data_IF_241819868802
#
_entry.id   IF_241819868802
#
_cell.length_a   1.000
_cell.length_b   1.000
_cell.length_c   1.000
_cell.angle_alpha   90.00
_cell.angle_beta   90.00
_cell.angle_gamma   90.00
#
_symmetry.space_group_name_H-M   'P 1'
#
loop_
_entity.id
_entity.type
_entity.pdbx_description
1 polymer ?
#
# COMPACT_ATOMS: atom_id res chain seq x y z
N UNK A 1 -9.63 -1.70 17.13
CA UNK A 1 -8.71 -1.31 16.32
C UNK A 1 -8.96 0.44 15.30
N UNK A 2 -8.66 1.49 15.50
CA UNK A 2 -8.80 2.19 14.90
C UNK A 2 -8.15 2.12 13.36
N UNK A 3 -8.95 1.99 12.30
CA UNK A 3 -8.06 1.81 10.79
C UNK A 3 -8.63 2.93 9.97
N UNK A 4 -8.72 4.31 10.38
CA UNK A 4 -9.56 5.35 9.97
C UNK A 4 -10.42 5.18 8.45
N UNK A 5 -10.09 5.56 7.23
CA UNK A 5 -11.33 5.53 6.44
C UNK A 5 -11.08 3.59 5.83
N UNK A 6 -10.01 3.21 6.24
CA UNK A 6 -10.32 1.82 5.66
C UNK A 6 -10.88 0.36 6.02
N UNK A 7 -11.43 0.00 5.12
CA UNK A 7 -11.97 -1.01 5.48
C UNK A 7 -11.24 -2.19 5.60
N UNK A 8 -11.23 -3.07 6.98
CA UNK A 8 -10.73 -4.03 6.91
C UNK A 8 -10.74 -5.27 7.18
N UNK A 9 -10.74 -6.30 6.98
CA UNK A 9 -11.40 -8.02 7.18
C UNK A 9 -10.33 -8.83 7.58
N UNK A 10 -10.79 -9.15 8.60
CA UNK A 10 -9.78 -9.89 9.77
C UNK A 10 -9.17 -9.13 10.45
N UNK A 11 -7.50 -9.40 10.81
CA UNK A 11 -6.93 -8.60 12.38
C UNK A 11 -5.68 -8.49 10.98
N UNK A 12 -5.01 -7.44 12.02
CA UNK A 12 -4.23 -6.76 11.17
C UNK A 12 -2.60 -7.49 11.44
N UNK A 13 -2.25 -8.05 11.01
CA UNK A 13 -0.98 -8.63 10.80
C UNK A 13 -0.07 -7.99 12.03
N UNK A 14 0.36 -8.35 12.71
CA UNK A 14 1.62 -7.48 13.87
C UNK A 14 2.77 -7.20 12.95
N UNK A 15 3.57 -8.35 11.77
CA UNK A 15 4.55 -7.41 11.04
C UNK A 15 3.99 -6.80 9.81
N UNK A 16 2.81 -6.07 9.73
CA UNK A 16 2.36 -5.06 8.92
C UNK A 16 3.44 -4.30 8.60
N UNK A 17 4.11 -4.10 7.25
CA UNK A 17 4.85 -2.88 6.89
C UNK A 17 4.02 -2.34 5.72
N UNK A 18 3.06 -2.64 5.26
CA UNK A 18 2.17 -1.90 4.17
C UNK A 18 0.77 -2.76 4.22
N UNK A 19 0.22 -1.80 2.87
CA UNK A 19 -0.81 -2.86 2.05
C UNK A 19 -1.15 -2.24 0.97
N UNK A 20 -1.66 -3.52 0.56
CA UNK A 20 -2.51 -2.85 -0.86
C UNK A 20 -3.70 -2.45 -1.04
N UNK A 21 -4.44 -1.37 -1.25
CA UNK A 21 -5.77 -0.93 -1.58
C UNK A 21 -6.45 -0.90 -3.16
N UNK A 22 -7.89 -1.08 -2.83
CA UNK A 22 -8.56 -0.75 -4.18
C UNK A 22 -9.40 0.71 -3.25
N UNK A 23 -9.45 1.32 -4.00
CA UNK A 23 -10.26 2.47 -3.64
C UNK A 23 -11.58 2.20 -4.79
N UNK A 24 -12.69 2.46 -4.46
CA UNK A 24 -13.70 2.42 -5.59
C UNK A 24 -14.75 3.65 -5.32
N UNK A 25 -15.05 4.35 -6.43
CA UNK A 25 -16.13 5.43 -6.58
C UNK A 25 -17.16 5.03 -7.04
N UNK A 26 -18.41 4.99 -5.96
CA UNK A 26 -19.48 4.22 -5.88
C UNK A 26 -20.46 4.54 -6.79
N UNK A 27 -20.17 5.81 -7.14
CA UNK A 27 -21.03 6.73 -8.29
C UNK A 27 -20.89 6.02 -9.91
N UNK A 28 -19.70 5.61 -9.87
CA UNK A 28 -19.52 5.49 -11.45
C UNK A 28 -18.66 4.00 -11.51
N UNK A 29 -18.76 3.23 -10.34
CA UNK A 29 -18.09 2.13 -10.03
C UNK A 29 -16.09 1.89 -10.64
N UNK A 30 -15.74 3.12 -10.43
CA UNK A 30 -14.47 3.52 -10.71
C UNK A 30 -13.63 3.25 -9.94
N UNK A 31 -12.25 2.63 -10.10
CA UNK A 31 -11.32 1.70 -8.96
C UNK A 31 -10.24 2.47 -9.05
N UNK A 32 -9.28 2.34 -8.10
CA UNK A 32 -8.17 2.72 -8.09
C UNK A 32 -7.25 1.85 -7.27
N UNK A 33 -6.34 1.06 -7.92
CA UNK A 33 -5.06 -0.06 -6.99
C UNK A 33 -4.00 0.54 -6.71
N UNK A 34 -3.48 0.60 -5.48
CA UNK A 34 -2.27 1.28 -5.03
C UNK A 34 -2.00 0.68 -3.70
N UNK A 35 -0.37 1.29 -2.96
CA UNK A 35 -0.24 0.64 -2.40
C UNK A 35 0.38 2.00 -0.91
N UNK A 36 0.14 1.68 0.21
CA UNK A 36 0.81 2.43 1.43
C UNK A 36 1.73 1.46 2.58
N UNK A 37 2.96 2.32 2.73
CA UNK A 37 3.64 1.79 4.01
C UNK A 37 2.72 2.45 5.01
N UNK A 38 2.58 2.03 5.97
CA UNK A 38 2.13 1.72 7.47
C UNK A 38 2.87 2.38 8.01
N UNK A 39 4.55 2.18 7.84
CA UNK A 39 5.01 2.98 8.84
C UNK A 39 6.40 3.31 8.22
N UNK A 40 7.02 4.72 8.23
CA UNK A 40 8.13 5.35 7.36
C UNK A 40 9.18 5.35 8.98
N UNK A 41 10.49 4.90 7.76
CA UNK A 41 11.72 5.12 8.45
C UNK A 41 12.16 6.05 8.52
N UNK A 42 12.59 6.80 9.64
CA UNK A 42 13.18 8.23 10.13
C UNK A 42 14.58 8.28 10.48
N UNK A 43 15.44 9.12 10.25
CA UNK A 43 16.60 8.67 10.61
C UNK A 43 17.02 10.29 11.92
N UNK A 44 17.40 10.06 12.63
CA UNK A 44 17.62 10.53 13.79
C UNK A 44 18.81 10.97 14.05
N UNK A 45 19.32 12.35 14.63
CA UNK A 45 20.65 12.63 14.91
C UNK A 45 21.21 11.20 16.13
N UNK A 46 22.81 11.13 15.84
CA UNK A 46 23.48 10.17 17.03
C UNK A 46 23.27 10.91 18.37
N UNK A 47 23.36 9.65 18.90
CA UNK A 47 23.17 10.00 20.50
C UNK A 47 25.13 10.36 20.46
N UNK A 48 24.56 11.00 21.84
CA UNK A 48 25.95 11.89 22.18
C UNK A 48 26.86 11.00 22.62
N UNK A 49 28.17 11.08 21.50
CA UNK A 49 29.30 10.31 21.80
C UNK A 49 29.32 9.44 20.60
N UNK A 50 28.26 9.03 19.90
CA UNK A 50 27.94 8.42 18.82
C UNK A 50 28.41 9.08 17.69
N UNK A 51 28.65 7.91 16.32
CA UNK A 51 29.11 9.15 15.37
C UNK A 51 27.79 8.36 14.13
N UNK A 52 26.96 7.65 14.47
CA UNK A 52 25.92 6.82 13.74
C UNK A 52 24.22 7.42 13.56
N UNK A 53 24.03 7.88 12.71
CA UNK A 53 22.63 8.19 12.77
C UNK A 53 21.98 7.16 13.29
N UNK A 54 21.19 7.54 13.83
CA UNK A 54 19.78 6.50 14.18
C UNK A 54 18.46 5.80 13.00
N UNK A 55 18.58 5.00 13.00
CA UNK A 55 17.01 4.92 12.42
C UNK A 55 16.19 4.23 13.45
N UNK A 56 14.66 5.04 12.91
CA UNK A 56 13.12 4.58 13.98
C UNK A 56 12.10 4.39 12.88
N UNK A 57 11.14 3.98 13.14
CA UNK A 57 10.07 3.21 12.89
C UNK A 57 9.28 4.21 13.20
N UNK A 58 8.17 5.29 12.80
CA UNK A 58 6.56 5.70 13.49
C UNK A 58 5.95 5.46 12.52
N UNK A 59 4.85 5.60 12.70
CA UNK A 59 3.07 5.44 12.14
C UNK A 59 3.38 6.25 10.81
N UNK A 60 2.98 5.89 9.60
CA UNK A 60 2.69 7.18 8.57
C UNK A 60 1.26 7.26 8.44
N UNK A 61 0.92 8.30 7.63
CA UNK A 61 -0.78 8.72 7.46
C UNK A 61 -1.96 7.87 7.07
N UNK A 62 -1.62 6.59 7.14
CA UNK A 62 -2.12 5.63 6.28
C UNK A 62 -3.60 5.92 6.20
N UNK A 63 -3.86 5.77 7.97
CA UNK A 63 -5.22 6.18 8.45
C UNK A 63 -6.73 7.18 7.61
N UNK A 64 -5.80 8.22 6.97
CA UNK A 64 -6.22 9.36 6.08
C UNK A 64 -6.02 9.13 4.79
N UNK A 65 -5.14 8.20 4.29
CA UNK A 65 -4.34 8.15 2.87
C UNK A 65 -5.67 8.07 1.67
N UNK A 66 -5.60 8.92 1.19
CA UNK A 66 -6.62 8.50 -0.59
C UNK A 66 -5.79 8.94 -1.37
N UNK A 67 -4.88 7.76 -1.57
CA UNK A 67 -4.03 7.35 -2.72
C UNK A 67 -3.49 8.57 -3.47
N UNK A 68 -2.36 8.20 -4.32
CA UNK A 68 -1.87 9.28 -5.34
C UNK A 68 -2.22 9.86 -6.49
N UNK A 69 -3.38 9.57 -6.78
CA UNK A 69 -4.16 9.63 -8.03
C UNK A 69 -5.07 11.21 -7.83
N UNK A 70 -4.04 12.31 -9.08
CA UNK A 70 -4.88 13.48 -8.81
C UNK A 70 -5.89 13.28 -9.10
N UNK A 71 -7.11 12.67 -10.32
CA UNK A 71 -8.16 12.39 -11.02
C UNK A 71 -8.98 11.99 -9.57
N UNK A 72 -8.53 10.47 -9.15
CA UNK A 72 -9.39 10.27 -7.86
C UNK A 72 -9.26 11.60 -6.76
N UNK A 73 -8.16 12.01 -6.34
CA UNK A 73 -8.33 12.94 -5.30
C UNK A 73 -9.28 14.30 -5.66
N UNK A 74 -9.24 14.84 -7.04
CA UNK A 74 -10.27 15.31 -7.50
C UNK A 74 -11.81 14.81 -7.08
N UNK A 75 -12.38 13.86 -7.77
CA UNK A 75 -13.24 13.23 -7.43
C UNK A 75 -13.85 13.12 -5.81
N UNK A 76 -13.13 12.46 -4.84
CA UNK A 76 -12.87 12.59 -3.94
C UNK A 76 -13.32 13.86 -3.09
N UNK A 77 -12.42 15.03 -3.83
CA UNK A 77 -13.36 16.50 -3.05
C UNK A 77 -14.58 16.51 -3.58
N UNK A 78 -15.06 16.70 -4.75
CA UNK A 78 -15.80 17.01 -5.41
C UNK A 78 -17.28 15.97 -4.96
N UNK A 79 -16.89 14.97 -4.85
CA UNK A 79 -18.63 13.91 -4.29
C UNK A 79 -18.39 13.77 -3.07
N UNK A 80 -17.23 13.95 -2.22
CA UNK A 80 -17.34 13.75 -0.89
C UNK A 80 -16.93 12.03 -0.77
N UNK A 81 -16.07 12.01 0.60
CA UNK A 81 -15.16 10.81 0.74
C UNK A 81 -16.11 9.84 1.25
N UNK A 82 -17.50 9.79 1.41
CA UNK A 82 -18.57 9.22 1.37
C UNK A 82 -19.20 8.41 0.95
N UNK A 83 -18.75 8.72 -0.58
CA UNK A 83 -19.21 8.08 -1.98
C UNK A 83 -18.43 7.26 -2.53
N UNK A 84 -17.45 6.73 -1.56
CA UNK A 84 -16.03 6.09 -1.89
C UNK A 84 -15.65 4.70 -1.14
N UNK A 85 -15.37 3.78 -1.31
CA UNK A 85 -15.20 2.60 -0.82
C UNK A 85 -13.42 2.20 -0.34
N UNK A 86 -12.78 2.27 0.58
CA UNK A 86 -11.85 2.38 0.94
C UNK A 86 -11.12 0.69 1.34
N UNK A 87 -10.77 -0.05 0.79
CA UNK A 87 -10.81 -1.85 0.88
C UNK A 87 -9.02 -2.00 0.69
N UNK A 88 -8.86 -2.31 1.86
CA UNK A 88 -7.46 -3.50 1.98
C UNK A 88 -7.51 -4.60 1.55
N UNK A 89 -6.87 -4.93 0.32
CA UNK A 89 -6.43 -6.51 -0.25
C UNK A 89 -5.69 -7.03 0.29
N UNK A 90 -4.36 -6.69 0.62
CA UNK A 90 -3.57 -7.46 0.91
C UNK A 90 -2.71 -6.85 2.10
N UNK A 91 -2.43 -7.23 3.14
CA UNK A 91 -1.14 -6.71 4.38
C UNK A 91 0.60 -7.28 3.73
N UNK A 92 1.12 -6.61 3.47
CA UNK A 92 2.41 -7.15 3.32
C UNK A 92 3.76 -6.90 4.17
N UNK A 93 4.75 -7.56 4.61
CA UNK A 93 5.40 -7.47 5.44
C UNK A 93 6.70 -7.03 5.30
N UNK A 94 6.98 -6.48 4.15
CA UNK A 94 8.18 -5.51 3.42
C UNK A 94 8.21 -5.08 2.72
N UNK A 95 9.22 -3.87 1.93
CA UNK A 95 9.06 -3.31 1.06
C UNK A 95 9.01 -3.82 -0.38
N UNK A 96 9.99 -5.04 -0.56
CA UNK A 96 10.09 -5.85 -1.59
C UNK A 96 8.39 -6.44 -1.68
N UNK A 97 7.97 -7.07 -1.04
CA UNK A 97 6.80 -7.66 -1.17
C UNK A 97 5.76 -6.83 -1.44
N UNK A 98 5.35 -5.68 -0.62
CA UNK A 98 4.41 -4.67 -0.70
C UNK A 98 4.90 -4.41 -2.57
N UNK A 99 6.02 -3.88 -2.77
CA UNK A 99 6.36 -3.21 -4.72
C UNK A 99 5.69 -4.22 -5.43
N UNK A 100 5.64 -5.66 -5.29
CA UNK A 100 5.94 -6.80 -6.07
C UNK A 100 4.46 -7.17 -6.26
N UNK A 101 3.69 -7.07 -5.60
CA UNK A 101 2.28 -7.50 -5.35
C UNK A 101 1.15 -6.49 -5.26
N UNK A 102 1.57 -4.88 -5.35
CA UNK A 102 1.10 -4.20 -6.04
C UNK A 102 1.31 -3.75 -7.53
N UNK A 103 2.15 -3.97 -8.29
CA UNK A 103 2.40 -4.39 -10.04
C UNK A 103 2.22 -5.37 -10.55
N UNK A 104 1.98 -6.52 -9.26
CA UNK A 104 1.28 -7.83 -9.84
C UNK A 104 -0.43 -7.72 -10.22
N UNK A 105 -0.85 -7.06 -8.87
CA UNK A 105 -2.54 -6.81 -8.74
C UNK A 105 -2.48 -6.12 -9.57
N UNK A 106 -1.46 -5.19 -9.97
CA UNK A 106 -2.15 -3.62 -11.27
C UNK A 106 -2.51 -4.31 -12.80
N UNK A 107 -1.13 -5.08 -13.13
CA UNK A 107 -1.22 -6.00 -14.09
C UNK A 107 -2.13 -7.27 -14.53
N UNK A 108 -2.54 -7.72 -13.28
CA UNK A 108 -3.36 -8.87 -12.96
C UNK A 108 -4.80 -8.14 -13.55
N UNK A 109 -5.30 -7.15 -13.23
CA UNK A 109 -6.27 -6.19 -13.18
C UNK A 109 -6.60 -5.20 -14.39
N UNK A 110 -4.90 -5.01 -15.32
CA UNK A 110 -5.27 -4.51 -16.82
C UNK A 110 -5.60 -2.79 -16.24
N UNK A 111 -5.61 -2.84 -14.88
CA UNK A 111 -5.55 -1.33 -14.67
C UNK A 111 -5.06 -0.43 -16.08
N UNK A 112 -3.58 -0.43 -16.37
CA UNK A 112 -3.81 0.66 -17.64
C UNK A 112 -4.47 0.99 -18.90
N UNK A 113 -4.87 -0.64 -18.92
CA UNK A 113 -5.86 -1.03 -20.16
C UNK A 113 -7.20 -0.66 -20.58
N UNK A 114 -7.62 -0.42 -18.96
CA UNK A 114 -9.39 -0.41 -18.77
C UNK A 114 -9.42 1.25 -18.43
N UNK A 115 -10.73 1.95 -18.99
CA UNK A 115 -11.26 3.43 -18.58
C UNK A 115 -11.83 3.24 -17.26
N UNK A 116 -12.37 2.21 -16.60
CA UNK A 116 -12.34 1.66 -15.51
C UNK A 116 -12.07 1.85 -13.71
N UNK A 117 -10.69 2.20 -14.51
CA UNK A 117 -9.47 2.73 -13.54
C UNK A 117 -8.55 4.26 -13.66
N UNK A 118 -8.76 4.31 -12.52
CA UNK A 118 -7.94 6.15 -12.16
C UNK A 118 -6.31 5.84 -12.78
N UNK A 119 -5.93 4.70 -12.42
CA UNK A 119 -4.48 4.15 -12.61
C UNK A 119 -3.84 4.64 -13.77
N UNK A 120 -2.76 5.58 -13.90
CA UNK A 120 -2.48 6.08 -14.83
C UNK A 120 -0.98 5.65 -15.53
N UNK A 121 -0.24 4.88 -14.26
CA UNK A 121 0.99 4.55 -14.63
C UNK A 121 1.22 3.54 -14.11
N UNK A 122 2.03 2.63 -14.41
CA UNK A 122 2.82 1.61 -13.13
C UNK A 122 4.25 1.85 -12.92
N UNK A 123 4.63 1.75 -11.91
CA UNK A 123 6.29 1.93 -11.40
C UNK A 123 6.38 0.40 -11.28
N UNK A 124 7.57 -0.05 -11.87
CA UNK A 124 7.99 -1.18 -11.66
C UNK A 124 9.60 -1.21 -11.44
N UNK A 125 9.78 -0.52 -10.20
CA UNK A 125 10.98 -0.58 -10.19
C UNK A 125 11.49 -1.72 -8.99
N UNK A 126 11.82 -3.00 -9.36
CA UNK A 126 11.72 -4.02 -8.13
C UNK A 126 12.84 -5.01 -8.68
N UNK A 127 13.34 -5.22 -7.62
CA UNK A 127 14.66 -5.90 -7.95
C UNK A 127 14.70 -7.55 -7.47
N UNK A 128 15.71 -7.76 -7.28
CA UNK A 128 15.24 -9.70 -6.88
C UNK A 128 14.80 -10.06 -5.74
N UNK A 129 14.12 -10.37 -5.28
CA UNK A 129 13.35 -11.04 -4.00
C UNK A 129 14.22 -11.40 -2.74
N UNK A 130 14.40 -10.84 -1.60
CA UNK A 130 15.49 -11.08 -0.97
C UNK A 130 15.39 -12.71 -0.22
N UNK A 131 16.24 -13.41 0.46
CA UNK A 131 16.36 -14.28 0.55
C UNK A 131 15.32 -14.99 1.96
N UNK A 132 15.08 -14.17 2.36
CA UNK A 132 13.95 -14.17 3.57
C UNK A 132 12.63 -14.57 2.98
N UNK A 133 12.30 -13.94 2.01
CA UNK A 133 10.92 -13.71 0.95
C UNK A 133 11.11 -15.15 0.63
N UNK A 134 12.11 -15.76 -0.52
CA UNK A 134 12.13 -16.82 -0.88
C UNK A 134 11.93 -18.08 -0.16
N UNK A 135 12.51 -18.05 0.82
CA UNK A 135 12.43 -19.35 1.75
C UNK A 135 10.66 -19.21 2.13
N UNK A 136 9.96 -18.52 2.51
CA UNK A 136 8.91 -17.92 3.13
C UNK A 136 7.72 -18.48 1.69
N UNK A 137 7.93 -18.07 0.90
CA UNK A 137 7.13 -18.16 -0.75
C UNK A 137 7.61 -19.65 -0.76
N UNK A 138 8.77 -20.28 -1.02
CA UNK A 138 8.66 -21.54 -1.02
C UNK A 138 8.09 -22.70 -0.37
N UNK A 139 8.20 -22.29 0.80
CA UNK A 139 7.32 -22.83 2.13
C UNK A 139 5.82 -23.01 2.04
N UNK A 140 5.64 -22.08 1.44
CA UNK A 140 4.39 -22.02 1.57
C UNK A 140 3.71 -22.31 0.45
N UNK A 141 4.24 -22.26 -0.82
CA UNK A 141 3.81 -23.11 -2.34
C UNK A 141 3.62 -24.47 -2.12
N UNK A 142 4.52 -24.85 -1.14
CA UNK A 142 4.39 -26.46 -1.13
C UNK A 142 3.21 -27.48 -0.78
N UNK A 143 2.47 -26.06 0.27
CA UNK A 143 1.23 -26.81 0.88
C UNK A 143 0.10 -26.58 -0.17
#
# INVERSE_FOLDING_TARGET
MDTGIWKVYGEIPSDAFGFIYEITNTTNSKKYIGKKQMVRKIRRNPLKGKKRKRIDFIESDWKTYTGSSDALNIDIATLGLDQFVFKILKFCSSKFELSYFEAKMQFEKDVLLSEDYYNGIINCRIGKAPKLFLEQYYNNKDD
#
